data_IF_599543475728
#
_entry.id   IF_599543475728
#
_cell.length_a   1.000
_cell.length_b   1.000
_cell.length_c   1.000
_cell.angle_alpha   90.00
_cell.angle_beta   90.00
_cell.angle_gamma   90.00
#
_symmetry.space_group_name_H-M   'P 1'
#
loop_
_entity.id
_entity.type
_entity.pdbx_description
1 polymer ?
#
# COMPACT_ATOMS: atom_id res chain seq x y z
N UNK A 1 -2.55 19.26 18.26
CA UNK A 1 -1.98 18.89 17.39
C UNK A 1 -2.59 17.39 16.53
N UNK A 2 -2.46 17.02 15.39
CA UNK A 2 -3.10 16.38 14.84
C UNK A 2 -2.83 15.28 13.53
N UNK A 3 -1.93 14.27 14.43
CA UNK A 3 -1.21 12.94 13.19
C UNK A 3 -2.15 13.23 11.98
N UNK A 4 -3.38 12.52 12.35
CA UNK A 4 -4.08 12.51 11.44
C UNK A 4 -5.72 12.98 11.30
N UNK A 5 -5.77 14.04 11.09
CA UNK A 5 -6.38 15.22 11.03
C UNK A 5 -8.41 15.02 11.01
N UNK A 6 -8.78 13.68 10.04
CA UNK A 6 -9.57 12.54 9.37
C UNK A 6 -9.40 11.71 10.73
N UNK A 7 -8.89 11.04 11.09
CA UNK A 7 -9.09 9.94 11.86
C UNK A 7 -9.59 9.20 11.38
N UNK A 8 -9.33 8.45 10.33
CA UNK A 8 -10.12 7.64 9.13
C UNK A 8 -10.62 6.17 10.11
N UNK A 9 -11.46 5.21 10.04
CA UNK A 9 -11.92 3.71 10.60
C UNK A 9 -10.54 3.13 9.88
N UNK A 10 -10.21 2.24 10.24
CA UNK A 10 -9.69 0.55 9.80
C UNK A 10 -10.31 0.30 9.27
N UNK A 11 -10.25 -0.25 8.05
CA UNK A 11 -10.75 -1.11 6.91
C UNK A 11 -9.87 -2.21 6.53
N UNK A 12 -10.40 -3.16 6.04
CA UNK A 12 -9.50 -4.47 5.48
C UNK A 12 -10.41 -5.13 4.08
N UNK A 13 -9.68 -5.41 3.33
CA UNK A 13 -10.03 -5.76 2.24
C UNK A 13 -9.17 -7.01 1.44
N UNK A 14 -9.81 -8.09 0.71
CA UNK A 14 -8.96 -8.92 0.17
C UNK A 14 -8.65 -8.67 -1.28
N UNK A 15 -7.27 -8.62 -1.49
CA UNK A 15 -6.68 -8.38 -2.72
C UNK A 15 -6.25 -9.78 -3.34
N UNK A 16 -6.60 -10.12 -4.66
CA UNK A 16 -5.18 -11.03 -5.43
C UNK A 16 -3.70 -10.44 -5.43
N UNK A 17 -2.74 -10.93 -5.28
CA UNK A 17 -1.62 -10.60 -6.03
C UNK A 17 -1.42 -10.11 -7.23
N UNK A 18 -1.97 -10.57 -7.91
CA UNK A 18 -2.16 -9.62 -9.77
C UNK A 18 -3.19 -7.85 -9.32
N UNK A 19 -4.09 -7.94 -8.83
CA UNK A 19 -4.62 -7.43 -8.27
C UNK A 19 -3.60 -5.83 -6.93
N UNK A 20 -3.10 -6.49 -6.30
CA UNK A 20 -1.92 -5.75 -5.63
C UNK A 20 -1.09 -4.79 -6.68
N UNK A 21 -0.53 -5.82 -7.91
CA UNK A 21 0.43 -5.27 -8.13
C UNK A 21 0.15 -3.99 -9.66
N UNK A 22 -0.91 -4.59 -9.87
CA UNK A 22 -2.07 -3.41 -10.84
C UNK A 22 -2.16 -2.15 -10.07
N UNK A 23 -2.93 -2.10 -9.06
CA UNK A 23 -2.75 -1.32 -7.62
C UNK A 23 -1.52 0.12 -7.74
N UNK A 24 -0.39 -0.73 -7.57
CA UNK A 24 1.06 -0.47 -7.48
C UNK A 24 1.44 0.26 -8.59
N UNK A 25 1.23 -0.28 -10.01
CA UNK A 25 1.38 0.15 -11.01
C UNK A 25 0.70 1.12 -11.15
N UNK A 26 -0.56 1.55 -11.19
CA UNK A 26 -1.32 2.33 -11.70
C UNK A 26 -0.65 3.87 -10.82
N UNK A 27 -0.97 3.55 -9.03
CA UNK A 27 -0.24 4.37 -8.43
C UNK A 27 1.30 4.79 -9.02
N UNK A 28 2.34 4.27 -9.30
CA UNK A 28 3.43 4.68 -10.20
C UNK A 28 3.62 5.63 -11.41
N UNK A 29 2.15 4.94 -12.29
CA UNK A 29 1.94 5.68 -13.58
C UNK A 29 1.39 7.40 -12.96
N UNK A 30 0.55 7.50 -11.97
CA UNK A 30 -0.22 8.70 -11.82
C UNK A 30 1.38 9.67 -11.10
N UNK A 31 2.07 9.03 -10.26
CA UNK A 31 3.42 9.65 -9.78
C UNK A 31 4.50 9.85 -10.98
N UNK A 32 4.72 9.22 -11.70
CA UNK A 32 5.72 9.24 -12.71
C UNK A 32 5.93 9.36 -14.13
N UNK A 33 4.31 9.52 -14.82
CA UNK A 33 3.71 9.82 -16.20
C UNK A 33 4.45 10.56 -17.12
N UNK A 34 5.24 10.08 -18.21
CA UNK A 34 5.79 11.03 -18.53
C UNK A 34 5.02 12.32 -19.27
N UNK A 35 3.73 11.79 -19.42
CA UNK A 35 2.34 12.90 -19.78
C UNK A 35 2.09 13.69 -19.10
N UNK A 36 2.48 15.07 -19.23
CA UNK A 36 2.14 15.97 -18.00
C UNK A 36 0.62 15.90 -17.55
N UNK A 37 -0.72 15.13 -18.64
CA UNK A 37 -1.90 15.30 -18.19
C UNK A 37 -2.17 13.67 -17.43
N UNK A 38 -1.38 12.91 -17.50
CA UNK A 38 -1.28 11.35 -17.01
C UNK A 38 -1.13 11.57 -15.43
N UNK A 39 -0.25 12.98 -14.81
CA UNK A 39 0.41 12.68 -13.69
C UNK A 39 -0.42 13.63 -12.79
N UNK A 40 -0.75 12.59 -11.93
CA UNK A 40 -2.38 13.17 -10.95
C UNK A 40 -1.76 13.84 -9.60
N UNK A 41 -0.73 13.72 -9.78
CA UNK A 41 0.30 14.42 -8.24
C UNK A 41 0.46 13.14 -7.26
N UNK A 42 1.21 13.58 -5.98
CA UNK A 42 1.06 12.28 -5.09
C UNK A 42 1.90 11.39 -4.36
N UNK A 43 2.33 10.81 -4.42
CA UNK A 43 3.32 10.30 -3.76
C UNK A 43 3.09 8.67 -3.98
N UNK A 44 4.11 7.81 -4.01
CA UNK A 44 4.06 6.42 -4.11
C UNK A 44 4.04 5.61 -2.87
N UNK A 45 2.64 4.58 -2.91
CA UNK A 45 2.10 3.94 -1.91
C UNK A 45 2.48 3.69 -0.78
N UNK A 46 2.94 4.12 0.82
CA UNK A 46 3.47 3.13 1.34
C UNK A 46 3.06 1.82 1.93
N UNK A 47 3.81 0.79 1.56
CA UNK A 47 3.38 -0.88 1.82
C UNK A 47 3.86 -1.45 3.32
N UNK A 48 3.38 -1.95 4.22
CA UNK A 48 4.15 -2.58 5.34
C UNK A 48 3.92 -3.71 5.02
N UNK A 49 5.07 -4.69 4.62
CA UNK A 49 4.91 -6.37 4.30
C UNK A 49 5.49 -6.70 3.06
N UNK A 50 5.54 -5.86 2.17
CA UNK A 50 5.95 -6.02 0.38
C UNK A 50 7.16 -5.49 0.51
N UNK A 51 8.10 -5.79 -0.27
CA UNK A 51 9.21 -5.45 -0.74
C UNK A 51 9.03 -5.38 -2.01
N UNK A 52 9.04 -4.42 -2.96
CA UNK A 52 8.74 -3.77 -4.32
C UNK A 52 10.02 -3.58 -5.10
N UNK A 53 10.37 -4.44 -6.02
CA UNK A 53 11.98 -3.84 -6.71
C UNK A 53 10.85 -3.11 -8.03
N UNK A 54 11.42 -2.26 -8.29
CA UNK A 54 10.96 -1.02 -9.52
C UNK A 54 12.08 -0.37 -10.60
N UNK A 55 11.51 -0.33 -11.71
CA UNK A 55 12.47 0.95 -12.58
C UNK A 55 11.20 1.92 -13.28
N UNK A 56 11.44 3.39 -12.33
CA UNK A 56 10.97 4.34 -13.04
C UNK A 56 10.87 4.66 -14.47
N UNK A 57 11.68 4.20 -14.81
CA UNK A 57 11.60 4.64 -16.96
C UNK A 57 11.22 3.87 -17.23
N UNK A 58 10.65 2.73 -16.63
CA UNK A 58 9.85 1.49 -17.65
C UNK A 58 8.53 2.22 -17.96
N UNK A 59 7.80 1.66 -19.35
CA UNK A 59 6.41 2.55 -19.86
C UNK A 59 5.69 1.83 -18.56
N UNK A 60 4.53 1.84 -19.06
CA UNK A 60 3.24 2.50 -17.98
C UNK A 60 2.92 0.55 -17.98
N UNK A 61 2.84 0.28 -16.61
CA UNK A 61 2.29 -1.28 -16.74
C UNK A 61 3.31 -2.23 -16.21
N UNK A 62 4.67 -1.63 -16.40
CA UNK A 62 6.18 -2.64 -16.33
C UNK A 62 6.98 -1.56 -15.31
N UNK A 63 6.73 -1.41 -14.30
CA UNK A 63 7.73 -0.07 -13.72
C UNK A 63 8.13 -1.23 -12.62
N UNK A 64 7.27 -2.21 -11.95
CA UNK A 64 7.15 -3.31 -11.04
C UNK A 64 8.00 -4.54 -11.53
N UNK A 65 9.33 -4.59 -10.98
CA UNK A 65 9.98 -5.70 -11.34
C UNK A 65 9.56 -6.77 -10.69
N UNK A 66 9.50 -6.81 -9.40
CA UNK A 66 9.33 -8.26 -8.54
C UNK A 66 8.74 -7.76 -7.13
N UNK A 67 7.67 -8.37 -6.38
CA UNK A 67 7.30 -8.31 -5.71
C UNK A 67 7.32 -9.54 -4.30
N UNK A 68 8.33 -9.08 -3.25
CA UNK A 68 8.03 -9.92 -2.33
C UNK A 68 7.36 -9.72 -1.15
N UNK A 69 6.73 -11.03 -0.24
CA UNK A 69 6.14 -10.77 0.50
C UNK A 69 6.58 -11.96 1.81
N UNK A 70 7.27 -11.40 2.86
CA UNK A 70 7.31 -12.45 4.05
C UNK A 70 8.84 -12.67 2.74
N UNK A 71 9.33 -12.04 2.34
CA UNK A 71 10.62 -13.22 1.62
C UNK A 71 10.71 -13.81 0.38
N UNK A 72 9.68 -13.89 -0.34
CA UNK A 72 8.67 -14.61 -1.10
C UNK A 72 8.32 -14.15 -1.67
N UNK A 73 8.24 -14.37 -4.09
CA UNK A 73 7.34 -13.93 -4.25
C UNK A 73 5.67 -13.83 -4.35
N UNK A 74 5.48 -12.81 -4.36
CA UNK A 74 4.10 -12.83 -4.55
C UNK A 74 3.43 -13.48 -5.39
N UNK A 75 2.14 -14.34 -5.01
CA UNK A 75 1.62 -15.33 -5.63
C UNK A 75 0.44 -14.87 -6.37
N UNK A 76 0.25 -14.77 -8.07
CA UNK A 76 -1.07 -13.40 -8.47
C UNK A 76 -1.93 -13.88 -8.31
N UNK A 77 -2.37 -15.30 -7.90
CA UNK A 77 -3.84 -16.15 -7.79
C UNK A 77 -4.07 -15.98 -6.45
N UNK A 78 -3.44 -15.82 -5.43
CA UNK A 78 -3.84 -16.02 -4.10
C UNK A 78 -3.85 -14.70 -3.46
N UNK A 79 -5.25 -14.77 -3.27
CA UNK A 79 -5.75 -13.97 -1.95
C UNK A 79 -4.85 -13.56 -0.98
N UNK A 80 -4.97 -12.17 -0.41
CA UNK A 80 -4.02 -11.62 0.35
C UNK A 80 -4.68 -10.34 1.47
N UNK A 81 -4.95 -10.24 2.80
CA UNK A 81 -5.86 -9.33 3.40
C UNK A 81 -4.98 -7.95 3.66
N UNK A 82 -5.50 -7.21 3.36
CA UNK A 82 -5.28 -6.01 2.98
C UNK A 82 -5.89 -4.91 3.88
N UNK A 83 -4.77 -4.40 5.19
CA UNK A 83 -5.25 -3.37 6.07
C UNK A 83 -5.01 -1.75 5.45
N UNK A 84 -6.13 -0.79 5.66
CA UNK A 84 -6.13 0.68 5.04
C UNK A 84 -7.12 1.28 5.54
N UNK A 85 -6.85 2.40 5.39
CA UNK A 85 -7.65 3.97 6.31
C UNK A 85 -8.61 4.35 5.29
N UNK A 86 -7.99 4.83 4.22
CA UNK A 86 -9.11 5.46 3.16
C UNK A 86 -9.07 5.16 2.10
N UNK A 87 -10.00 5.13 0.93
CA UNK A 87 -10.32 4.88 -0.35
C UNK A 87 -9.24 5.18 -1.35
N UNK A 88 -8.09 6.20 -1.13
CA UNK A 88 -6.59 6.69 -1.36
C UNK A 88 -5.99 5.61 -1.23
N UNK A 89 -5.67 4.68 0.07
CA UNK A 89 -4.96 3.39 0.00
C UNK A 89 -5.45 2.35 -0.61
N UNK A 90 -6.33 1.90 -0.98
CA UNK A 90 -7.04 1.06 -1.70
C UNK A 90 -8.43 1.46 -1.95
N UNK A 91 -8.31 1.98 -3.67
CA UNK A 91 -9.73 2.31 -4.29
C UNK A 91 -10.30 1.23 -4.32
N UNK A 92 -11.95 1.98 -4.55
CA UNK A 92 -13.10 1.00 -4.29
C UNK A 92 -13.32 -0.40 -5.50
N UNK A 93 -12.45 -0.02 -6.72
CA UNK A 93 -12.59 -1.00 -7.56
C UNK A 93 -11.84 -2.29 -7.70
N UNK A 94 -11.15 -2.55 -6.69
CA UNK A 94 -9.81 -3.31 -6.48
C UNK A 94 -10.40 -4.50 -4.95
N UNK A 95 -10.52 -5.70 -5.27
CA UNK A 95 -10.33 -6.51 -3.94
C UNK A 95 -12.29 -6.74 -3.60
N UNK A 96 -12.14 -7.39 -2.78
CA UNK A 96 -13.75 -7.70 -2.77
C UNK A 96 -13.36 -8.09 -0.66
N UNK A 97 -14.85 -8.26 -0.16
CA UNK A 97 -14.90 -8.64 1.13
C UNK A 97 -14.49 -7.24 2.05
N UNK A 98 -14.56 -6.19 1.25
CA UNK A 98 -14.37 -4.96 2.24
C UNK A 98 -15.05 -4.89 3.26
N UNK A 99 -14.46 -4.68 4.14
CA UNK A 99 -14.94 -4.47 6.04
C UNK A 99 -14.20 -3.42 6.68
N UNK A 100 -15.04 -2.51 7.22
CA UNK A 100 -14.61 -1.55 8.00
C UNK A 100 -14.73 -1.71 9.71
N UNK A 101 -13.92 -1.43 10.44
CA UNK A 101 -14.14 -2.07 11.98
C UNK A 101 -14.25 -0.53 12.38
N UNK A 102 -14.66 -0.34 13.94
CA UNK A 102 -15.30 0.30 14.54
C UNK A 102 -13.99 1.05 15.44
N UNK A 103 -12.64 0.77 15.11
CA UNK A 103 -11.91 1.26 15.45
C UNK A 103 -11.14 2.25 14.50
N UNK A 104 -10.54 3.45 14.94
CA UNK A 104 -10.52 4.36 14.05
C UNK A 104 -8.50 4.24 14.18
N UNK A 105 -7.76 5.03 13.11
CA UNK A 105 -6.39 4.42 12.89
C UNK A 105 -5.73 5.38 14.36
N UNK A 106 -6.29 6.27 14.38
CA UNK A 106 -5.31 6.83 16.00
C UNK A 106 -5.15 5.83 17.19
N UNK A 107 -6.48 5.46 17.23
CA UNK A 107 -7.04 4.47 18.41
C UNK A 107 -5.71 3.23 18.09
N UNK A 108 -6.36 2.56 17.11
CA UNK A 108 -4.82 1.21 16.64
C UNK A 108 -3.76 1.40 16.83
N UNK A 109 -3.55 2.80 16.60
CA UNK A 109 -1.90 2.94 16.60
C UNK A 109 -1.65 2.99 18.30
N UNK A 110 -2.40 3.88 18.92
CA UNK A 110 -2.46 4.15 20.91
C UNK A 110 -2.43 2.23 21.12
N UNK A 111 -2.98 1.54 20.65
CA UNK A 111 -3.21 0.13 21.16
C UNK A 111 -2.35 -0.85 21.04
N UNK A 112 -1.34 -0.51 19.82
CA UNK A 112 -0.18 -1.46 19.35
C UNK A 112 0.90 -0.59 19.73
N UNK A 113 0.98 0.68 19.92
CA UNK A 113 2.43 1.10 21.23
C UNK A 113 1.99 0.76 22.22
N UNK A 114 0.71 0.82 22.63
CA UNK A 114 0.45 -0.11 24.44
C UNK A 114 1.04 -1.32 24.53
N UNK A 115 0.93 -2.38 23.79
CA UNK A 115 0.92 -3.68 23.65
C UNK A 115 2.77 -3.57 23.26
N UNK A 116 3.27 -2.77 22.45
CA UNK A 116 4.86 -3.03 22.24
C UNK A 116 5.44 -1.21 22.95
N UNK A 117 5.53 -1.66 23.54
CA UNK A 117 6.36 -0.64 24.28
C UNK A 117 7.23 -0.03 24.31
N UNK A 118 8.62 -1.16 24.06
CA UNK A 118 9.95 -0.99 23.32
C UNK A 118 9.45 -0.81 21.83
N UNK A 119 8.59 -0.58 21.10
CA UNK A 119 8.81 -0.05 19.78
C UNK A 119 10.52 0.16 19.01
N UNK A 120 10.46 0.24 18.27
CA UNK A 120 11.66 0.74 17.65
C UNK A 120 11.14 0.23 16.09
N UNK A 121 11.38 1.43 15.08
CA UNK A 121 10.82 1.09 13.88
C UNK A 121 11.84 0.68 13.10
N UNK A 122 11.73 0.01 12.56
CA UNK A 122 12.81 -1.29 11.51
C UNK A 122 13.15 -0.25 10.06
N UNK A 123 14.27 -0.75 9.72
CA UNK A 123 14.66 -0.07 8.61
C UNK A 123 14.47 -0.90 7.05
N UNK A 124 13.01 -0.96 6.95
CA UNK A 124 12.91 -2.11 6.30
C UNK A 124 11.99 -1.09 4.83
N UNK A 125 13.17 -1.18 3.87
CA UNK A 125 12.35 -0.47 2.94
C UNK A 125 11.52 -1.27 1.79
N UNK A 126 10.16 -0.52 1.69
CA UNK A 126 8.91 -0.80 0.75
C UNK A 126 9.34 -0.85 -0.58
N UNK A 127 9.97 -0.04 -1.09
CA UNK A 127 10.47 0.13 -2.39
C UNK A 127 11.63 0.32 -2.77
N UNK A 128 12.10 -0.33 -3.55
CA UNK A 128 13.96 -0.45 -4.52
C UNK A 128 13.43 -0.27 -5.65
N UNK A 129 14.39 0.71 -6.21
CA UNK A 129 15.06 1.04 -7.23
C UNK A 129 15.84 0.26 -8.06
N UNK A 130 15.85 -0.68 -9.21
CA UNK A 130 17.23 -1.49 -9.42
C UNK A 130 17.37 -0.90 -10.83
#
# INVERSE_FOLDING_TARGET
>A
YNIAPMNPPVSTVELTGGEIKEMLEENLERSFSCNPLGQMGGYVKRCLGLQVNLRIENPKGHRIQEIYYKGRHIDFEKTYKVSFVTTQGVASKYGKNRKKYDINAVEAMKDYLKENSNFAPGNKESFRLV
#
